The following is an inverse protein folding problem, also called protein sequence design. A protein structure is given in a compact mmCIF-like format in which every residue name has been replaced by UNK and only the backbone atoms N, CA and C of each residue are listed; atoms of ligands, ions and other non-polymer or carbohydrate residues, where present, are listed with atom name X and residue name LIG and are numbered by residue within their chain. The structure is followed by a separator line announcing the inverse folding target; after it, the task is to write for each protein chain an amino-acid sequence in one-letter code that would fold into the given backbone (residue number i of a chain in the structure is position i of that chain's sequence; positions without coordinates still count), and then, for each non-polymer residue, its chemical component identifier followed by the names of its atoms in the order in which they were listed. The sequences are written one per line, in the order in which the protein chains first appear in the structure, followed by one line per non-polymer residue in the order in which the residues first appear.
data_IF_548507256129
#
_entry.id   IF_548507256129
#
_cell.length_a   1.000
_cell.length_b   1.000
_cell.length_c   1.000
_cell.angle_alpha   90.00
_cell.angle_beta   90.00
_cell.angle_gamma   90.00
#
_symmetry.space_group_name_H-M   'P 1'
#
loop_
_entity.id
_entity.type
_entity.pdbx_description
1 polymer ?
#
# COMPACT_ATOMS: atom_id res chain seq x y z
N UNK A 1 8.95 9.65 1.38
CA UNK A 1 7.70 9.39 0.71
C UNK A 1 7.51 9.91 -0.46
N UNK A 2 6.47 9.47 -1.09
CA UNK A 2 6.04 10.29 -2.74
C UNK A 2 4.15 10.21 -2.91
N UNK A 3 3.39 10.96 -2.96
CA UNK A 3 2.09 10.91 -3.51
C UNK A 3 2.38 10.94 -4.97
N UNK A 4 1.45 9.82 -5.74
CA UNK A 4 1.37 9.99 -6.89
C UNK A 4 -0.26 9.98 -7.47
N UNK A 5 -0.94 11.43 -7.64
CA UNK A 5 -2.65 11.34 -8.01
C UNK A 5 -3.08 10.06 -8.83
N UNK A 6 -3.58 9.19 -8.87
CA UNK A 6 -3.90 8.86 -9.38
C UNK A 6 -6.24 8.95 -9.73
N UNK A 7 -6.40 7.57 -10.68
CA UNK A 7 -7.64 8.54 -11.52
C UNK A 7 -8.56 6.59 -11.03
N UNK A 8 -9.79 7.08 -11.05
CA UNK A 8 -10.85 5.73 -10.41
C UNK A 8 -11.22 5.64 -9.09
N UNK A 9 -10.33 6.51 -8.47
CA UNK A 9 -10.96 6.26 -6.58
C UNK A 9 -9.73 4.85 -6.71
N UNK A 10 -8.64 4.38 -7.17
CA UNK A 10 -7.65 4.05 -6.59
C UNK A 10 -6.59 4.30 -5.49
N UNK A 11 -6.40 3.61 -4.42
CA UNK A 11 -5.27 3.59 -3.82
C UNK A 11 -4.33 1.99 -3.46
N UNK A 12 -3.36 2.51 -4.17
CA UNK A 12 -2.21 1.98 -4.03
C UNK A 12 -0.99 2.38 -3.03
N UNK A 13 -0.26 1.17 -2.81
CA UNK A 13 0.95 1.44 -1.95
C UNK A 13 2.24 0.51 -2.29
N UNK A 14 3.46 1.00 -2.97
CA UNK A 14 4.40 0.65 -3.34
C UNK A 14 5.76 1.24 -2.29
N UNK A 15 6.29 -0.28 -2.64
CA UNK A 15 8.13 -0.32 -1.89
C UNK A 15 9.29 -1.09 -2.58
N UNK A 16 10.12 0.31 -3.07
CA UNK A 16 11.20 0.19 -3.98
C UNK A 16 10.26 -1.24 -5.03
N UNK A 17 9.38 -0.31 -5.50
CA UNK A 17 8.81 -0.86 -6.77
C UNK A 17 7.98 -2.25 -6.57
N UNK A 18 7.89 -2.96 -5.48
CA UNK A 18 6.74 -3.83 -5.10
C UNK A 18 6.08 -3.39 -4.63
N UNK A 19 4.69 -3.70 -5.10
CA UNK A 19 3.12 -3.42 -4.70
C UNK A 19 2.84 -4.28 -3.42
N UNK A 20 2.95 -3.24 -2.74
CA UNK A 20 2.74 -4.25 -1.18
C UNK A 20 0.70 -3.98 -1.06
N UNK A 21 0.40 -2.96 -1.45
CA UNK A 21 -1.18 -3.22 -1.33
C UNK A 21 -1.99 -2.51 -2.70
N UNK A 22 -3.16 -3.00 -2.92
CA UNK A 22 -4.33 -2.01 -3.70
C UNK A 22 -5.91 -2.55 -3.22
N UNK A 23 -6.39 -1.34 -3.18
CA UNK A 23 -8.08 -0.99 -2.94
C UNK A 23 -8.54 -1.31 -4.13
N UNK A 24 -8.05 -1.65 -5.37
CA UNK A 24 -8.73 -1.96 -6.32
C UNK A 24 -8.60 -3.45 -6.32
N UNK A 25 -7.87 -4.36 -5.88
CA UNK A 25 -8.31 -5.49 -5.48
C UNK A 25 -8.58 -5.99 -4.43
N UNK A 26 -8.71 -5.47 -3.35
CA UNK A 26 -9.12 -5.91 -2.01
C UNK A 26 -10.57 -5.27 -1.87
N UNK A 27 -10.66 -4.12 -2.55
CA UNK A 27 -12.07 -3.73 -2.45
C UNK A 27 -12.55 -2.50 -1.40
N UNK A 28 -11.02 -2.29 -0.78
CA UNK A 28 -11.08 -1.73 0.85
C UNK A 28 -10.01 -0.79 1.32
N UNK A 29 -10.31 0.22 1.87
CA UNK A 29 -9.39 0.87 2.24
C UNK A 29 -8.45 0.54 3.21
N UNK A 30 -7.40 0.29 3.30
CA UNK A 30 -6.70 -0.16 4.47
C UNK A 30 -7.07 0.16 5.63
N UNK A 31 -6.24 -0.51 6.87
CA UNK A 31 -6.18 -0.45 8.20
C UNK A 31 -4.86 0.18 8.14
N UNK A 32 -4.86 1.17 9.23
CA UNK A 32 -3.45 1.57 9.45
C UNK A 32 -2.37 0.90 10.05
N UNK A 33 -3.13 0.29 10.89
CA UNK A 33 -1.92 -0.71 11.60
C UNK A 33 -1.95 -1.99 11.00
N UNK A 34 -2.67 -2.57 10.07
CA UNK A 34 -2.10 -3.34 9.13
C UNK A 34 -0.99 -2.93 7.91
N UNK A 35 -1.39 -1.60 7.52
CA UNK A 35 0.23 -1.15 6.58
C UNK A 35 1.13 -1.31 7.40
N UNK A 36 1.10 -0.26 8.61
CA UNK A 36 2.13 -0.58 9.54
C UNK A 36 2.67 -2.22 9.27
N UNK A 37 2.07 -3.30 9.91
CA UNK A 37 2.75 -4.61 10.20
C UNK A 37 3.33 -5.12 9.00
N UNK A 38 2.88 -4.66 7.68
CA UNK A 38 3.48 -4.97 6.31
C UNK A 38 4.77 -4.50 6.50
N UNK A 39 4.56 -3.29 6.47
CA UNK A 39 5.89 -2.11 5.72
C UNK A 39 7.26 -2.98 7.15
N UNK A 40 6.62 -3.66 8.43
CA UNK A 40 7.59 -4.01 9.43
C UNK A 40 8.32 -5.16 8.97
N UNK A 41 7.29 -6.19 8.36
CA UNK A 41 8.00 -7.42 7.63
C UNK A 41 9.34 -6.82 6.93
N UNK A 42 8.93 -6.48 5.53
CA UNK A 42 9.91 -6.05 4.48
C UNK A 42 11.04 -5.44 5.12
N UNK A 43 10.82 -4.46 6.43
CA UNK A 43 12.54 -3.90 7.15
C UNK A 43 13.23 -5.24 7.53
N UNK A 44 12.32 -6.16 7.99
CA UNK A 44 13.95 -7.56 8.65
C UNK A 44 13.74 -8.63 7.37
N UNK A 45 13.81 -8.18 6.36
CA UNK A 45 14.73 -8.81 5.14
C UNK A 45 15.45 -8.35 4.40
#
# INVERSE_FOLDING_TARGET
MKLVPSSGGVFEVTVNDTKIYSKKETGQFPESEKMIQELEKLKNE
#
